data_IF_922978204758
#
_entry.id   IF_922978204758
#
_cell.length_a   1.000
_cell.length_b   1.000
_cell.length_c   1.000
_cell.angle_alpha   90.00
_cell.angle_beta   90.00
_cell.angle_gamma   90.00
#
_symmetry.space_group_name_H-M   'P 1'
#
loop_
_entity.id
_entity.type
_entity.pdbx_description
1 polymer ?
#
# COMPACT_ATOMS: atom_id res chain seq x y z
N UNK A 1 -24.55 1.75 23.34
CA UNK A 1 -25.20 0.90 22.50
C UNK A 1 -24.84 0.86 21.01
N UNK A 2 -25.28 1.99 20.78
CA UNK A 2 -24.54 2.29 19.14
C UNK A 2 -23.05 2.52 18.75
N UNK A 3 -22.30 3.12 20.36
CA UNK A 3 -21.30 3.92 20.26
C UNK A 3 -20.16 2.49 19.64
N UNK A 4 -20.64 1.65 20.10
CA UNK A 4 -19.34 0.46 20.31
C UNK A 4 -19.18 0.02 18.56
N UNK A 5 -20.45 0.10 17.72
CA UNK A 5 -20.58 0.10 16.39
C UNK A 5 -20.07 0.73 15.69
N UNK A 6 -19.78 1.86 16.36
CA UNK A 6 -18.74 2.92 15.38
C UNK A 6 -17.91 3.18 15.89
N UNK A 7 -17.06 2.10 16.70
CA UNK A 7 -15.31 2.42 17.02
C UNK A 7 -14.59 1.96 15.53
N UNK A 8 -13.74 3.13 15.62
CA UNK A 8 -13.03 3.10 13.97
C UNK A 8 -12.34 1.68 15.05
N UNK A 9 -11.76 0.94 13.57
CA UNK A 9 -10.80 -0.04 13.43
C UNK A 9 -9.13 -0.02 13.19
N UNK A 10 -8.20 -0.02 13.98
CA UNK A 10 -6.82 0.29 14.37
C UNK A 10 -6.72 -0.54 12.87
N UNK A 11 -5.37 0.97 12.13
CA UNK A 11 -4.69 -0.73 11.73
C UNK A 11 -3.69 -1.30 11.91
N UNK A 12 -3.52 -2.26 11.78
CA UNK A 12 -2.37 -2.88 12.28
C UNK A 12 -1.05 -2.59 11.81
N UNK A 13 0.01 -2.63 12.50
CA UNK A 13 1.37 -1.85 11.96
C UNK A 13 1.92 -3.26 10.74
N UNK A 14 2.92 -3.16 10.16
CA UNK A 14 3.56 -4.32 9.19
C UNK A 14 4.98 -4.11 9.41
N UNK A 15 5.67 -4.63 9.08
CA UNK A 15 7.29 -4.78 8.95
C UNK A 15 7.80 -5.40 7.25
N UNK A 16 7.89 -4.08 6.45
CA UNK A 16 8.28 -4.41 4.89
C UNK A 16 9.56 -4.22 4.81
N UNK A 17 10.13 -4.29 3.93
CA UNK A 17 11.77 -3.84 3.36
C UNK A 17 11.21 -2.44 2.45
N UNK A 18 12.24 -1.77 1.98
CA UNK A 18 12.51 -0.68 0.95
C UNK A 18 13.10 -1.40 0.30
N UNK A 19 13.16 -0.63 -1.00
CA UNK A 19 14.44 -1.76 -2.52
C UNK A 19 15.73 -1.60 -2.15
N UNK A 20 16.46 -0.36 -0.83
CA UNK A 20 17.63 -0.82 -0.85
C UNK A 20 17.71 -1.75 0.76
N UNK A 21 16.46 -2.10 0.86
CA UNK A 21 16.51 -3.53 2.23
C UNK A 21 16.17 -2.81 3.74
N UNK A 22 16.24 -1.27 3.27
CA UNK A 22 16.11 -0.73 4.97
C UNK A 22 14.20 -1.21 5.34
N UNK A 23 14.29 -1.27 6.86
CA UNK A 23 13.35 -1.70 7.60
C UNK A 23 11.92 -0.22 6.81
N UNK A 24 10.95 -0.41 7.01
CA UNK A 24 9.57 0.52 7.25
C UNK A 24 8.72 -0.24 7.85
N UNK A 25 7.91 0.64 8.63
CA UNK A 25 7.46 0.07 9.40
C UNK A 25 6.02 1.20 9.60
N UNK A 26 4.45 0.74 9.53
CA UNK A 26 3.35 1.58 9.70
C UNK A 26 3.83 2.47 10.59
N UNK A 27 4.09 2.21 11.58
CA UNK A 27 4.51 2.86 13.23
C UNK A 27 5.77 4.01 12.55
N UNK A 28 6.27 4.47 12.09
CA UNK A 28 7.21 5.21 10.86
C UNK A 28 6.42 6.56 10.78
N UNK A 29 5.18 6.23 10.75
CA UNK A 29 4.51 7.43 10.11
C UNK A 29 3.17 7.89 10.86
N UNK A 30 3.31 7.77 12.13
CA UNK A 30 2.57 7.86 12.88
C UNK A 30 2.32 9.60 13.14
N UNK A 31 0.97 10.00 12.84
CA UNK A 31 0.54 11.31 13.02
C UNK A 31 0.28 11.69 10.90
N UNK A 32 0.33 10.74 10.48
CA UNK A 32 0.12 11.50 9.11
C UNK A 32 -0.91 10.38 8.13
N UNK A 33 -1.18 11.10 7.24
CA UNK A 33 -2.31 10.21 6.44
C UNK A 33 -1.78 9.53 5.82
N UNK A 34 -1.74 7.91 5.61
CA UNK A 34 -1.04 6.72 4.68
C UNK A 34 -1.90 6.03 3.84
N UNK A 35 -1.79 6.60 2.38
CA UNK A 35 -1.99 5.75 1.67
C UNK A 35 -1.65 4.25 1.17
N UNK A 36 -1.61 3.24 0.87
CA UNK A 36 -1.01 1.75 0.60
C UNK A 36 -1.73 1.04 -0.86
N UNK A 37 -1.04 1.11 -1.51
CA UNK A 37 -1.35 -0.13 -2.65
C UNK A 37 -1.08 -1.33 -2.77
N UNK A 38 -2.05 -2.40 -2.40
CA UNK A 38 -1.32 -3.65 -3.02
C UNK A 38 -1.19 -4.46 -4.12
N UNK A 39 -0.50 -4.60 -4.90
CA UNK A 39 0.24 -5.03 -6.07
C UNK A 39 0.79 -6.28 -6.40
N UNK A 40 0.91 -6.83 -7.39
CA UNK A 40 1.40 -7.72 -8.23
C UNK A 40 1.63 -7.43 -9.43
N UNK A 41 3.42 -7.93 -9.75
CA UNK A 41 3.49 -7.61 -10.78
C UNK A 41 2.93 -8.47 -12.51
N UNK A 42 2.61 -9.57 -11.94
CA UNK A 42 1.51 -10.26 -12.86
C UNK A 42 0.20 -10.35 -13.04
N UNK A 43 -0.45 -9.03 -11.96
CA UNK A 43 -1.86 -8.62 -11.66
C UNK A 43 -2.18 -7.68 -13.20
N UNK A 44 -2.93 -7.67 -13.92
CA UNK A 44 -4.01 -6.49 -15.34
C UNK A 44 -4.49 -5.88 -14.45
N UNK A 45 -5.03 -5.80 -14.19
CA UNK A 45 -5.81 -4.49 -12.97
C UNK A 45 -5.05 -3.94 -12.64
N UNK A 46 -3.78 -4.17 -12.04
CA UNK A 46 -3.22 -3.97 -10.96
C UNK A 46 -2.07 -2.88 -12.08
N UNK A 47 -1.76 -3.21 -13.22
CA UNK A 47 -0.88 -2.59 -14.49
C UNK A 47 -1.57 -1.40 -14.91
N UNK A 48 -3.04 -2.06 -15.17
CA UNK A 48 -4.02 -0.65 -15.74
C UNK A 48 -4.16 0.43 -14.85
N UNK A 49 -3.95 0.61 -13.79
CA UNK A 49 -4.12 1.43 -12.91
C UNK A 49 -3.16 2.23 -12.77
N UNK A 50 -1.71 1.95 -12.05
CA UNK A 50 -0.70 2.11 -12.18
C UNK A 50 -0.34 3.52 -12.91
N UNK A 51 -0.86 3.76 -13.42
CA UNK A 51 -0.64 5.35 -14.43
C UNK A 51 -1.26 6.52 -13.57
N UNK A 52 -2.76 6.16 -13.43
CA UNK A 52 -3.38 6.78 -12.44
C UNK A 52 -2.96 6.95 -11.07
N UNK A 53 -2.35 6.17 -10.17
CA UNK A 53 -1.95 6.11 -8.81
C UNK A 53 -0.28 7.02 -9.21
N UNK A 54 0.67 7.03 -9.95
CA UNK A 54 1.51 7.88 -10.35
C UNK A 54 1.05 9.19 -10.19
N UNK A 55 0.35 9.57 -11.02
CA UNK A 55 -0.41 10.51 -11.81
C UNK A 55 -0.84 11.54 -9.87
N UNK A 56 -1.73 11.00 -9.31
CA UNK A 56 -1.70 11.56 -7.66
C UNK A 56 -0.79 11.40 -7.14
N UNK A 57 0.48 10.72 -6.70
CA UNK A 57 1.55 10.62 -6.22
C UNK A 57 2.02 11.83 -6.85
N UNK A 58 2.51 11.88 -7.95
CA UNK A 58 2.86 13.27 -8.50
C UNK A 58 2.34 14.72 -7.44
N UNK A 59 1.35 14.72 -7.44
CA UNK A 59 0.40 15.89 -7.01
C UNK A 59 0.55 15.86 -5.75
N UNK A 60 0.92 14.80 -4.80
CA UNK A 60 1.12 14.37 -3.38
C UNK A 60 2.60 14.90 -2.76
N UNK A 61 3.28 14.19 -3.28
CA UNK A 61 4.66 13.51 -2.89
C UNK A 61 5.44 14.76 -2.33
N UNK A 62 5.12 16.10 -2.56
CA UNK A 62 5.69 17.52 -1.50
C UNK A 62 4.16 17.89 -0.66
N UNK A 63 3.61 16.99 0.18
CA UNK A 63 2.04 17.13 1.06
C UNK A 63 2.67 16.46 2.22
N UNK A 64 3.81 17.17 3.11
CA UNK A 64 4.36 16.24 4.29
C UNK A 64 3.40 15.37 5.35
N UNK A 65 2.16 15.71 5.13
CA UNK A 65 0.79 15.30 6.00
C UNK A 65 0.33 13.99 5.06
N UNK A 66 0.81 13.60 4.36
CA UNK A 66 0.28 12.33 3.15
C UNK A 66 1.66 10.94 2.83
N UNK A 67 1.36 10.24 3.39
CA UNK A 67 2.24 9.43 2.87
C UNK A 67 1.68 8.20 1.83
N UNK A 68 2.69 7.84 0.39
CA UNK A 68 2.00 7.50 -0.28
C UNK A 68 3.26 6.04 -0.71
N UNK A 69 2.37 4.99 0.02
CA UNK A 69 3.51 3.54 -0.42
C UNK A 69 2.33 2.97 -1.44
N UNK A 70 3.41 1.45 -2.26
CA UNK A 70 2.91 0.43 -2.59
C UNK A 70 3.37 -0.64 -2.00
N UNK A 71 2.60 -2.11 -1.86
CA UNK A 71 3.34 -3.47 -1.18
C UNK A 71 3.62 -4.60 -1.86
N UNK A 72 4.01 -4.93 -2.19
CA UNK A 72 4.00 -6.54 -3.01
C UNK A 72 4.69 -7.16 -1.84
N UNK A 73 4.49 -8.56 -2.26
CA UNK A 73 5.03 -9.77 -1.66
C UNK A 73 5.72 -11.02 -2.26
N UNK A 74 7.18 -10.66 -2.23
CA UNK A 74 7.89 -11.04 -2.91
C UNK A 74 8.18 -12.61 -2.94
N UNK A 75 8.85 -13.50 -3.37
CA UNK A 75 9.14 -14.78 -2.95
C UNK A 75 10.37 -15.07 -2.83
N UNK A 76 11.67 -14.04 -2.35
CA UNK A 76 12.53 -14.14 -2.25
C UNK A 76 12.78 -14.44 -0.78
N UNK A 77 14.25 -15.29 -0.54
CA UNK A 77 13.63 -16.11 1.08
C UNK A 77 14.36 -15.27 1.79
N UNK A 78 14.55 -13.62 1.75
CA UNK A 78 15.03 -13.15 2.25
C UNK A 78 14.09 -11.85 3.51
N UNK A 79 13.06 -12.11 2.48
CA UNK A 79 11.55 -11.89 2.95
C UNK A 79 10.66 -12.36 3.75
N UNK A 80 11.06 -13.85 4.30
CA UNK A 80 10.59 -15.24 4.63
C UNK A 80 8.84 -14.82 4.68
N UNK A 81 8.21 -14.80 3.54
CA UNK A 81 6.91 -14.59 3.23
C UNK A 81 6.88 -16.21 2.69
N UNK A 82 5.33 -16.90 3.57
CA UNK A 82 5.57 -18.11 3.50
C UNK A 82 4.59 -18.70 2.37
N UNK A 83 3.63 -17.66 2.10
CA UNK A 83 2.52 -17.45 1.06
C UNK A 83 2.74 -16.41 0.22
N UNK A 84 3.82 -15.97 -0.65
CA UNK A 84 4.24 -15.24 -1.61
C UNK A 84 3.20 -15.16 -2.56
N UNK A 85 2.74 -13.85 -3.21
CA UNK A 85 1.79 -13.84 -3.99
C UNK A 85 2.49 -13.68 -5.68
N UNK A 86 3.80 -13.14 -5.51
CA UNK A 86 4.61 -12.72 -6.49
C UNK A 86 5.86 -13.28 -6.93
N UNK A 87 6.90 -13.13 -7.73
CA UNK A 87 8.57 -13.30 -7.61
C UNK A 87 9.25 -12.69 -6.97
N UNK A 88 10.32 -12.87 -7.40
CA UNK A 88 11.39 -11.74 -6.31
C UNK A 88 11.41 -10.53 -6.76
N UNK A 89 12.19 -9.65 -5.95
CA UNK A 89 12.21 -8.33 -5.67
C UNK A 89 12.66 -7.91 -6.94
N UNK A 90 13.52 -8.28 -7.85
CA UNK A 90 14.16 -7.78 -9.21
C UNK A 90 13.52 -7.77 -10.04
N UNK A 91 12.26 -8.76 -10.13
CA UNK A 91 11.15 -8.74 -11.38
C UNK A 91 10.29 -7.52 -11.02
N UNK A 92 10.07 -7.58 -10.07
CA UNK A 92 8.98 -6.51 -8.92
C UNK A 92 9.72 -5.34 -9.40
N UNK A 93 11.02 -4.66 -9.34
CA UNK A 93 11.24 -3.32 -9.50
C UNK A 93 11.27 -3.11 -10.39
N UNK A 94 11.63 -4.09 -11.69
CA UNK A 94 11.69 -3.95 -13.01
C UNK A 94 10.47 -3.77 -13.46
N UNK A 95 9.16 -4.67 -12.69
CA UNK A 95 8.02 -4.27 -13.79
C UNK A 95 7.38 -2.59 -13.01
N UNK A 96 7.96 -2.15 -11.97
CA UNK A 96 7.35 -0.96 -11.55
C UNK A 96 8.56 0.07 -12.36
N UNK A 97 9.44 0.11 -12.83
CA UNK A 97 10.17 0.86 -13.84
C UNK A 97 9.55 0.85 -14.82
N UNK A 98 9.38 -0.13 -15.88
CA UNK A 98 8.61 -0.29 -16.94
C UNK A 98 7.24 0.35 -16.71
N UNK A 99 6.45 0.42 -15.80
CA UNK A 99 5.28 1.51 -15.99
C UNK A 99 5.50 2.51 -15.62
N UNK A 100 6.90 2.88 -14.94
CA UNK A 100 7.25 4.24 -14.86
C UNK A 100 6.89 4.95 -13.39
N UNK A 101 6.57 3.92 -12.60
CA UNK A 101 6.18 4.09 -10.91
C UNK A 101 7.59 4.67 -10.05
N UNK A 102 7.35 6.19 -9.56
CA UNK A 102 8.20 6.99 -8.79
C UNK A 102 8.00 6.94 -7.63
N UNK A 103 6.27 6.45 -6.86
CA UNK A 103 6.61 6.22 -5.33
C UNK A 103 7.00 4.95 -4.69
N UNK A 104 6.90 4.90 -3.58
CA UNK A 104 7.67 3.84 -3.00
C UNK A 104 7.23 2.81 -3.17
N UNK A 105 8.16 1.07 -3.35
CA UNK A 105 7.73 0.03 -3.48
C UNK A 105 7.88 -0.87 -2.32
N UNK A 106 7.38 -1.23 -1.30
CA UNK A 106 7.33 -2.04 -0.61
C UNK A 106 7.35 -3.41 -0.84
N UNK A 107 8.34 -4.05 0.13
CA UNK A 107 8.14 -5.51 -0.03
C UNK A 107 7.56 -6.41 1.26
N UNK A 108 6.86 -6.81 1.60
CA UNK A 108 6.11 -7.36 2.61
C UNK A 108 7.18 -8.37 3.55
N UNK A 109 7.25 -8.85 4.46
CA UNK A 109 8.63 -9.46 5.56
C UNK A 109 7.20 -10.77 6.21
N UNK A 110 7.45 -11.44 6.06
CA UNK A 110 6.69 -12.91 7.50
C UNK A 110 5.52 -12.57 6.69
N UNK A 111 5.26 -12.00 5.57
CA UNK A 111 3.37 -12.29 5.38
C UNK A 111 2.40 -11.23 6.40
N UNK A 112 3.71 -10.09 6.88
CA UNK A 112 2.21 -9.42 7.47
C UNK A 112 1.67 -8.29 7.40
N UNK A 113 2.08 -7.80 6.43
CA UNK A 113 0.62 -7.12 5.52
C UNK A 113 -0.11 -7.60 5.19
N UNK A 114 -0.16 -9.04 3.90
CA UNK A 114 -1.05 -9.34 3.61
C UNK A 114 -2.30 -10.23 4.55
N UNK A 115 -1.27 -10.86 5.24
CA UNK A 115 -2.30 -11.95 6.62
C UNK A 115 -2.96 -10.60 7.46
N UNK A 116 -2.27 -9.54 8.03
CA UNK A 116 -3.22 -8.93 8.84
C UNK A 116 -4.00 -7.22 8.23
N UNK A 117 -3.72 -7.45 7.22
CA UNK A 117 -4.55 -6.24 6.18
C UNK A 117 -5.65 -7.58 5.93
N UNK A 118 -6.07 -8.82 5.39
CA UNK A 118 -6.51 -10.16 4.85
C UNK A 118 -6.80 -9.16 3.70
N UNK A 119 -5.42 -9.03 2.63
CA UNK A 119 -5.34 -9.19 1.39
C UNK A 119 -5.92 -10.63 0.79
N UNK A 120 -7.10 -10.51 -0.25
CA UNK A 120 -7.66 -11.63 -0.75
C UNK A 120 -7.57 -11.62 -2.07
N UNK A 121 -7.60 -10.13 -2.74
CA UNK A 121 -7.29 -9.87 -4.57
C UNK A 121 -6.49 -8.55 -4.50
N UNK A 122 -6.27 -8.36 -6.00
CA UNK A 122 -5.42 -7.54 -6.63
C UNK A 122 -5.59 -6.92 -7.50
N UNK A 123 -5.77 -5.50 -7.32
CA UNK A 123 -5.15 -4.41 -6.76
C UNK A 123 -6.24 -4.05 -4.93
N UNK A 124 -5.45 -3.80 -4.33
CA UNK A 124 -6.33 -3.40 -2.63
C UNK A 124 -5.45 -2.31 -2.73
N UNK A 125 -6.49 -1.46 -1.96
CA UNK A 125 -6.15 -0.15 -1.70
C UNK A 125 -6.55 0.23 -0.10
N UNK A 126 -5.23 0.34 0.25
CA UNK A 126 -6.12 0.82 2.55
C UNK A 126 -5.64 2.23 2.74
N UNK A 127 -6.40 2.92 3.34
CA UNK A 127 -6.46 4.48 3.71
C UNK A 127 -6.39 4.48 5.47
N UNK A 128 -5.34 5.02 5.56
CA UNK A 128 -5.17 5.50 7.20
C UNK A 128 -5.44 6.99 7.21
N UNK A 129 -6.35 6.55 8.65
CA UNK A 129 -6.40 8.28 8.92
C UNK A 129 -4.83 8.42 10.06
N UNK A 130 -4.89 10.13 9.94
CA UNK A 130 -3.27 10.62 10.88
C UNK A 130 -3.49 9.82 12.12
N UNK A 131 -4.64 9.47 12.87
CA UNK A 131 -4.52 8.84 14.32
C UNK A 131 -4.32 7.32 14.23
N UNK A 132 -4.19 6.59 12.96
CA UNK A 132 -3.85 5.32 12.82
C UNK A 132 -4.84 4.77 12.60
N UNK A 133 -6.15 4.50 12.27
CA UNK A 133 -7.55 4.17 12.54
C UNK A 133 -7.48 3.86 10.54
N UNK A 134 -8.35 2.73 10.03
CA UNK A 134 -8.48 2.62 9.06
C UNK A 134 -9.82 3.97 8.53
N UNK A 135 -9.27 4.40 7.76
CA UNK A 135 -10.28 5.34 6.79
C UNK A 135 -10.92 4.55 6.16
N UNK A 136 -10.62 3.83 4.85
CA UNK A 136 -11.62 2.97 4.01
C UNK A 136 -10.54 2.07 3.58
N UNK A 137 -11.17 1.39 2.77
CA UNK A 137 -10.39 0.10 1.98
C UNK A 137 -11.19 -0.40 0.61
N UNK A 138 -11.03 -0.50 -0.54
CA UNK A 138 -11.17 -0.51 -1.75
C UNK A 138 -10.34 -1.56 -2.27
N UNK A 139 -11.45 -2.57 -2.56
CA UNK A 139 -10.46 -4.07 -3.58
C UNK A 139 -11.11 -3.46 -5.18
N UNK A 140 -9.97 -3.99 -6.05
CA UNK A 140 -10.14 -3.85 -7.24
C UNK A 140 -9.25 -1.82 -7.62
N UNK A 141 -9.95 -1.69 -9.25
CA UNK A 141 -8.67 -0.96 -9.27
C UNK A 141 -9.69 0.74 -9.47
N UNK A 142 -8.36 1.99 -9.60
CA UNK A 142 -9.60 3.43 -8.82
C UNK A 142 -8.75 4.40 -10.13
N UNK A 143 -9.55 5.20 -10.43
CA UNK A 143 -8.65 6.25 -11.37
C UNK A 143 -8.39 7.42 -10.46
N UNK A 144 -7.41 8.19 -10.80
CA UNK A 144 -6.41 9.05 -10.46
C UNK A 144 -7.84 10.10 -9.75
N UNK A 145 -9.03 10.01 -10.11
CA UNK A 145 -10.43 11.12 -9.68
C UNK A 145 -10.52 10.71 -8.17
N UNK A 146 -11.05 9.35 -8.15
CA UNK A 146 -11.39 8.45 -6.92
C UNK A 146 -10.27 8.43 -6.28
N UNK A 147 -9.15 8.15 -6.31
CA UNK A 147 -8.07 7.92 -5.40
C UNK A 147 -7.52 9.37 -4.61
N UNK A 148 -7.64 9.96 -5.30
CA UNK A 148 -6.99 12.15 -5.04
C UNK A 148 -8.49 11.67 -3.84
N UNK A 149 -9.60 12.17 -4.34
CA UNK A 149 -10.87 11.95 -3.46
C UNK A 149 -10.68 11.25 -1.98
N UNK A 150 -10.76 10.18 -2.42
CA UNK A 150 -10.41 9.15 -0.87
C UNK A 150 -9.11 9.74 0.18
N UNK A 151 -8.45 9.88 -0.56
CA UNK A 151 -6.58 10.46 0.33
C UNK A 151 -7.11 11.73 0.96
N UNK A 152 -8.02 12.52 0.04
CA UNK A 152 -8.69 14.04 0.87
C UNK A 152 -9.62 13.64 1.91
N UNK A 153 -10.49 12.51 1.76
CA UNK A 153 -11.30 12.29 2.82
C UNK A 153 -10.47 12.08 4.45
N UNK A 154 -9.12 11.70 4.53
CA UNK A 154 -8.63 11.33 5.61
C UNK A 154 -8.01 12.42 6.24
N UNK A 155 -8.51 12.09 7.76
CA UNK A 155 -8.62 12.80 8.75
C UNK A 155 -7.11 12.79 9.65
#
# INVERSE_FOLDING_TARGET
TSTSENKAIQAFDFTAMDKDGKTVKLSDFKGKKVYINMWASWCGPCMREIPELEKTYQKLKNNKDVVFLSMTSPNDSEFKNQSPQDKGKDVILNKAKELGVTYPVLFDVNDRFIINYAIRSFPTHIFINSDGTIGNRIAGGVTEELLTKEIEKLK
#
